data_IF_017463697415
#
_entry.id   IF_017463697415
#
_cell.length_a   1.000
_cell.length_b   1.000
_cell.length_c   1.000
_cell.angle_alpha   90.00
_cell.angle_beta   90.00
_cell.angle_gamma   90.00
#
_symmetry.space_group_name_H-M   'P 1'
#
loop_
_entity.id
_entity.type
_entity.pdbx_description
1 polymer ?
#
# COMPACT_ATOMS: atom_id res chain seq x y z
N UNK A 1 -69.74 -3.02 20.93
CA UNK A 1 -68.32 -4.00 21.28
C UNK A 1 -67.19 -3.51 20.15
N UNK A 2 -66.41 -3.00 20.45
CA UNK A 2 -65.37 -3.28 20.62
C UNK A 2 -64.58 -3.76 19.26
N UNK A 3 -63.07 -3.61 18.64
CA UNK A 3 -62.23 -2.97 19.04
C UNK A 3 -61.46 -2.67 18.00
N UNK A 4 -61.10 -2.10 17.11
CA UNK A 4 -59.91 -1.47 16.15
C UNK A 4 -58.46 -1.00 16.50
N UNK A 5 -57.84 -2.07 16.86
CA UNK A 5 -56.50 -1.51 17.63
C UNK A 5 -55.49 -1.38 16.51
N UNK A 6 -55.68 -0.09 16.71
CA UNK A 6 -54.10 0.85 15.99
C UNK A 6 -52.79 1.04 16.72
N UNK A 7 -51.45 0.07 15.90
CA UNK A 7 -50.89 0.24 17.02
C UNK A 7 -50.14 1.53 17.31
N UNK A 8 -49.90 1.96 18.31
CA UNK A 8 -49.06 2.30 19.19
C UNK A 8 -47.82 2.90 18.46
N UNK A 9 -47.37 3.86 17.41
CA UNK A 9 -46.10 4.11 17.38
C UNK A 9 -45.59 5.00 18.37
N UNK A 10 -44.26 4.38 18.68
CA UNK A 10 -43.46 5.01 20.27
C UNK A 10 -42.80 6.44 19.61
N UNK A 11 -43.74 7.74 19.23
CA UNK A 11 -43.22 9.12 18.81
C UNK A 11 -42.40 9.41 20.53
N UNK A 12 -41.15 9.28 19.77
CA UNK A 12 -40.21 9.62 20.91
C UNK A 12 -39.92 11.02 20.68
N UNK A 13 -40.98 12.16 21.28
CA UNK A 13 -41.14 13.11 21.11
C UNK A 13 -39.78 13.82 22.36
N UNK A 14 -38.74 14.23 21.54
CA UNK A 14 -38.06 15.02 21.79
C UNK A 14 -38.10 17.10 22.31
N UNK A 15 -38.73 16.72 23.39
CA UNK A 15 -39.22 18.00 24.48
C UNK A 15 -37.72 18.59 24.22
N UNK A 16 -37.63 20.46 23.28
CA UNK A 16 -36.70 21.20 23.47
C UNK A 16 -37.03 22.03 24.36
N UNK A 17 -36.48 21.52 25.95
CA UNK A 17 -36.38 22.62 26.89
C UNK A 17 -36.36 23.83 26.84
N UNK A 18 -37.87 24.53 27.00
CA UNK A 18 -37.73 25.79 26.87
C UNK A 18 -36.98 26.73 27.70
N UNK A 19 -36.33 27.86 27.00
CA UNK A 19 -35.44 28.91 27.64
C UNK A 19 -36.13 29.33 28.54
N UNK A 20 -36.33 29.01 30.04
CA UNK A 20 -36.76 30.04 31.17
C UNK A 20 -35.51 30.44 31.63
N UNK A 21 -35.64 31.98 31.44
CA UNK A 21 -34.09 32.39 32.12
C UNK A 21 -33.63 32.64 33.77
N UNK A 22 -33.52 31.29 33.84
CA UNK A 22 -33.22 31.02 35.38
C UNK A 22 -31.68 31.80 36.12
N UNK A 23 -31.97 32.07 37.01
CA UNK A 23 -31.22 32.83 37.68
C UNK A 23 -29.40 32.27 37.79
N UNK A 24 -28.55 32.23 36.69
CA UNK A 24 -27.78 31.81 36.82
C UNK A 24 -26.47 31.97 38.00
N UNK A 25 -26.10 31.17 38.78
CA UNK A 25 -25.63 30.93 39.96
C UNK A 25 -23.76 31.27 38.93
N UNK A 26 -23.53 32.42 39.59
CA UNK A 26 -21.83 32.95 39.06
C UNK A 26 -20.89 32.36 39.93
N UNK A 27 -20.71 31.77 41.21
CA UNK A 27 -20.03 30.88 42.36
C UNK A 27 -19.11 30.35 40.58
N UNK A 28 -17.46 30.74 41.21
CA UNK A 28 -16.90 29.81 40.64
C UNK A 28 -16.83 28.60 40.53
N UNK A 29 -16.82 28.34 39.58
CA UNK A 29 -16.52 26.63 39.23
C UNK A 29 -15.42 25.64 39.87
N UNK A 30 -15.96 24.89 41.23
CA UNK A 30 -14.35 24.09 41.38
C UNK A 30 -13.57 23.47 40.37
N UNK A 31 -14.15 22.98 39.50
CA UNK A 31 -13.31 22.19 38.38
C UNK A 31 -12.94 23.37 37.01
N UNK A 32 -12.09 24.10 37.19
CA UNK A 32 -11.63 25.13 35.47
C UNK A 32 -11.47 24.00 34.41
N UNK A 33 -12.10 24.45 33.97
CA UNK A 33 -12.26 23.76 32.10
C UNK A 33 -11.05 23.71 31.66
N UNK A 34 -10.11 22.64 31.46
CA UNK A 34 -8.82 22.86 31.06
C UNK A 34 -8.69 22.76 29.35
N UNK A 35 -7.37 22.90 29.06
CA UNK A 35 -7.55 23.16 27.28
C UNK A 35 -7.28 21.32 26.95
N UNK A 36 -6.36 20.70 27.89
CA UNK A 36 -6.21 19.25 27.74
C UNK A 36 -7.72 18.58 27.97
N UNK A 37 -8.71 19.10 28.95
CA UNK A 37 -10.03 18.39 28.61
C UNK A 37 -10.67 18.73 27.29
N UNK A 38 -10.91 19.77 26.70
CA UNK A 38 -11.35 20.43 25.99
C UNK A 38 -10.87 19.77 24.89
N UNK A 39 -9.23 19.36 24.26
CA UNK A 39 -8.62 17.88 23.57
C UNK A 39 -8.91 17.13 23.62
N UNK A 40 -9.29 16.60 24.72
CA UNK A 40 -9.83 15.12 25.41
C UNK A 40 -10.73 14.77 24.61
N UNK A 41 -11.65 15.83 24.96
CA UNK A 41 -13.50 15.56 24.37
C UNK A 41 -13.63 15.56 22.74
N UNK A 42 -12.61 16.34 22.09
CA UNK A 42 -12.61 16.76 20.87
C UNK A 42 -12.13 15.54 20.13
N UNK A 43 -11.18 14.64 21.15
CA UNK A 43 -10.41 13.47 20.12
C UNK A 43 -11.10 12.66 20.49
N UNK A 44 -12.07 12.07 21.53
CA UNK A 44 -13.06 11.30 22.23
C UNK A 44 -14.52 11.02 21.08
N UNK A 45 -14.64 12.36 20.96
CA UNK A 45 -16.48 12.84 19.86
C UNK A 45 -15.73 11.86 18.73
N UNK A 46 -14.49 11.76 17.95
CA UNK A 46 -14.01 10.87 16.76
C UNK A 46 -15.27 11.44 15.39
N UNK A 47 -15.16 13.05 15.23
CA UNK A 47 -15.80 13.06 14.22
C UNK A 47 -15.25 12.87 12.55
N UNK A 48 -13.89 12.92 13.23
CA UNK A 48 -12.85 12.89 11.77
C UNK A 48 -12.74 11.52 11.15
N UNK A 49 -13.41 10.47 12.57
CA UNK A 49 -12.94 9.00 11.89
C UNK A 49 -13.92 8.51 11.24
N UNK A 50 -14.10 8.43 10.04
CA UNK A 50 -15.24 7.83 8.66
C UNK A 50 -14.68 6.48 9.27
N UNK A 51 -16.40 6.19 9.29
CA UNK A 51 -17.10 4.95 9.51
C UNK A 51 -16.67 3.68 8.51
N UNK A 52 -15.93 2.68 8.94
CA UNK A 52 -14.97 1.74 8.77
C UNK A 52 -16.34 0.85 7.32
N UNK A 53 -16.23 0.90 6.59
CA UNK A 53 -17.05 0.03 5.39
C UNK A 53 -17.59 -1.10 5.91
N UNK A 54 -18.83 -1.78 5.92
CA UNK A 54 -18.91 -2.82 6.68
C UNK A 54 -18.53 -3.67 5.74
N UNK A 55 -17.87 -5.43 6.72
CA UNK A 55 -17.13 -6.45 5.82
C UNK A 55 -18.52 -7.05 5.39
N UNK A 56 -18.12 -6.98 3.60
CA UNK A 56 -19.01 -7.70 2.91
C UNK A 56 -17.77 -8.77 2.73
N UNK A 57 -18.47 -9.77 2.68
CA UNK A 57 -18.14 -11.88 2.22
C UNK A 57 -18.35 -11.27 0.72
N UNK A 58 -17.78 -11.96 0.01
CA UNK A 58 -17.46 -12.19 -1.67
C UNK A 58 -17.74 -13.75 -1.91
N UNK A 59 -19.32 -13.89 -2.24
CA UNK A 59 -19.74 -15.13 -2.13
C UNK A 59 -19.30 -15.73 -3.49
N UNK A 60 -19.58 -15.22 -4.68
CA UNK A 60 -19.99 -15.44 -6.05
C UNK A 60 -18.35 -14.89 -6.86
N UNK A 61 -18.72 -15.30 -8.08
CA UNK A 61 -17.15 -15.28 -9.21
C UNK A 61 -17.65 -13.73 -9.62
N UNK A 62 -18.77 -13.83 -10.03
CA UNK A 62 -19.37 -12.31 -10.85
C UNK A 62 -18.76 -11.12 -9.62
N UNK A 63 -19.45 -11.47 -7.79
CA UNK A 63 -19.27 -9.67 -7.14
C UNK A 63 -17.59 -10.12 -7.10
N UNK A 64 -16.57 -11.43 -7.01
CA UNK A 64 -15.16 -10.99 -7.16
C UNK A 64 -14.74 -10.24 -8.12
N UNK A 65 -15.16 -10.27 -9.34
CA UNK A 65 -14.80 -9.65 -10.41
C UNK A 65 -15.55 -7.92 -10.76
N UNK A 66 -16.11 -8.03 -10.14
CA UNK A 66 -17.04 -6.75 -9.33
C UNK A 66 -15.75 -5.99 -8.46
N UNK A 67 -15.67 -6.20 -7.61
CA UNK A 67 -14.65 -6.09 -6.48
C UNK A 67 -13.36 -5.58 -7.47
N UNK A 68 -12.79 -6.71 -7.88
CA UNK A 68 -11.86 -6.36 -8.90
C UNK A 68 -11.69 -4.93 -9.74
N UNK A 69 -13.17 -5.34 -10.39
CA UNK A 69 -13.17 -4.11 -11.93
C UNK A 69 -13.00 -2.61 -10.74
N UNK A 70 -13.78 -2.69 -9.40
CA UNK A 70 -13.72 -1.56 -8.65
C UNK A 70 -12.69 -0.87 -7.77
N UNK A 71 -11.64 -1.88 -7.56
CA UNK A 71 -10.31 -1.66 -6.94
C UNK A 71 -9.57 -0.86 -7.80
N UNK A 72 -8.95 -1.88 -8.92
CA UNK A 72 -8.47 -1.66 -10.52
C UNK A 72 -8.85 0.28 -10.53
N UNK A 73 -10.13 0.21 -10.71
CA UNK A 73 -10.80 1.76 -11.34
C UNK A 73 -10.14 2.31 -10.10
N UNK A 74 -10.22 2.64 -8.56
CA UNK A 74 -10.02 3.30 -7.65
C UNK A 74 -8.23 3.28 -7.76
N UNK A 75 -7.37 2.13 -8.39
CA UNK A 75 -5.85 2.70 -8.22
C UNK A 75 -5.96 3.13 -9.74
N UNK A 76 -6.02 3.48 -10.66
CA UNK A 76 -5.97 4.25 -11.71
C UNK A 76 -6.19 5.26 -12.01
N UNK A 77 -7.77 5.49 -11.24
CA UNK A 77 -7.92 7.00 -11.05
C UNK A 77 -6.87 7.62 -9.97
N UNK A 78 -6.21 7.06 -8.91
CA UNK A 78 -5.03 7.15 -8.02
C UNK A 78 -3.79 7.82 -9.03
N UNK A 79 -3.52 7.10 -9.72
CA UNK A 79 -2.08 7.03 -10.78
C UNK A 79 -2.80 8.39 -11.66
N UNK A 80 -3.73 8.29 -12.59
CA UNK A 80 -4.42 9.64 -13.06
C UNK A 80 -4.22 11.12 -12.08
N UNK A 81 -4.40 11.13 -11.40
CA UNK A 81 -4.50 11.99 -10.12
C UNK A 81 -2.95 12.68 -9.68
N UNK A 82 -2.55 11.22 -9.38
CA UNK A 82 -0.48 11.35 -8.96
C UNK A 82 0.06 10.67 -10.16
N UNK A 83 0.35 10.88 -10.99
CA UNK A 83 1.24 10.41 -12.37
C UNK A 83 2.78 9.64 -11.74
N UNK A 84 3.30 11.07 -11.07
CA UNK A 84 4.77 10.72 -10.86
C UNK A 84 5.02 9.97 -9.13
N UNK A 85 3.71 9.89 -8.89
CA UNK A 85 4.07 9.33 -7.28
C UNK A 85 3.67 7.54 -7.19
N UNK A 86 5.02 7.15 -7.43
CA UNK A 86 5.63 5.37 -8.25
C UNK A 86 5.10 4.59 -7.28
N UNK A 87 4.62 4.97 -5.66
CA UNK A 87 4.10 4.59 -4.50
C UNK A 87 2.70 4.12 -5.00
N UNK A 88 2.03 4.72 -5.59
CA UNK A 88 0.55 4.04 -6.47
C UNK A 88 0.85 3.22 -6.73
N UNK A 89 1.50 3.44 -7.94
CA UNK A 89 2.26 1.86 -8.74
C UNK A 89 2.60 0.24 -8.10
N UNK A 90 3.40 1.05 -7.18
CA UNK A 90 3.61 -0.70 -5.84
C UNK A 90 2.89 -0.84 -5.66
N UNK A 91 1.69 0.17 -4.82
CA UNK A 91 0.74 -0.41 -3.93
C UNK A 91 -0.43 -1.09 -5.04
N UNK A 92 -0.29 -0.63 -6.42
CA UNK A 92 -1.15 -1.30 -7.42
C UNK A 92 -1.09 -2.43 -7.93
N UNK A 93 0.56 -2.80 -8.11
CA UNK A 93 1.34 -4.14 -8.42
C UNK A 93 1.29 -4.97 -7.38
N UNK A 94 1.50 -4.56 -6.17
CA UNK A 94 1.42 -5.64 -5.10
C UNK A 94 -0.10 -6.20 -4.93
N UNK A 95 -1.31 -5.28 -5.07
CA UNK A 95 -2.46 -5.76 -4.90
C UNK A 95 -2.79 -7.08 -6.12
N UNK A 96 -2.33 -6.67 -7.44
CA UNK A 96 -2.63 -7.90 -8.62
C UNK A 96 -2.17 -8.95 -8.02
N UNK A 97 -0.93 -9.04 -7.66
CA UNK A 97 0.02 -10.26 -7.11
C UNK A 97 -1.00 -10.88 -6.17
N UNK A 98 -1.70 -10.25 -5.14
CA UNK A 98 -2.40 -10.90 -4.60
C UNK A 98 -3.46 -11.48 -5.03
N UNK A 99 -3.71 -11.05 -6.16
CA UNK A 99 -5.02 -11.64 -6.90
C UNK A 99 -4.52 -12.87 -8.31
N UNK A 100 -3.73 -13.00 -7.83
CA UNK A 100 -2.41 -14.08 -8.69
C UNK A 100 -2.40 -13.60 -9.85
N UNK A 101 -3.05 -11.99 -10.64
CA UNK A 101 -2.89 -11.64 -11.78
C UNK A 101 -1.42 -11.14 -12.11
N UNK A 102 -0.57 -12.28 -12.13
CA UNK A 102 1.10 -11.58 -12.62
C UNK A 102 1.54 -10.90 -13.42
N UNK A 103 0.44 -11.00 -15.09
CA UNK A 103 1.00 -10.17 -16.07
C UNK A 103 0.11 -8.74 -15.98
N UNK A 104 -0.52 -8.72 -14.89
CA UNK A 104 -1.03 -7.24 -14.75
C UNK A 104 -0.12 -6.60 -13.82
N UNK A 105 -0.04 -6.82 -13.07
CA UNK A 105 1.21 -6.73 -11.54
C UNK A 105 2.62 -6.50 -12.95
N UNK A 106 3.06 -7.35 -13.72
CA UNK A 106 4.34 -6.52 -14.42
C UNK A 106 3.78 -5.60 -15.59
N UNK A 107 2.68 -5.45 -15.66
CA UNK A 107 2.40 -4.31 -16.94
C UNK A 107 2.13 -3.21 -15.69
N UNK A 108 2.00 -3.18 -15.25
CA UNK A 108 2.00 -1.96 -13.89
C UNK A 108 3.51 -1.40 -13.62
N UNK A 109 4.48 -2.63 -13.17
CA UNK A 109 5.41 -2.19 -12.77
C UNK A 109 6.28 -1.83 -14.10
N UNK A 110 6.37 -2.25 -15.57
CA UNK A 110 6.65 -1.23 -16.60
C UNK A 110 6.41 -0.01 -16.36
N UNK A 111 5.03 0.25 -16.24
CA UNK A 111 4.41 1.28 -16.52
C UNK A 111 5.30 2.49 -15.66
N UNK A 112 5.34 1.98 -14.34
CA UNK A 112 6.19 2.48 -13.46
C UNK A 112 7.87 3.12 -13.92
N UNK A 113 8.04 2.06 -14.47
CA UNK A 113 9.65 2.26 -14.63
C UNK A 113 9.66 2.87 -16.50
N UNK A 114 8.60 3.39 -16.84
CA UNK A 114 8.73 3.99 -18.36
C UNK A 114 8.67 5.78 -17.49
N UNK A 115 7.97 5.36 -16.12
CA UNK A 115 7.79 7.22 -15.57
C UNK A 115 9.19 7.83 -15.14
N UNK A 116 9.60 6.03 -14.37
CA UNK A 116 10.79 7.16 -13.41
C UNK A 116 11.82 5.21 -13.22
N UNK A 117 12.34 5.46 -14.17
CA UNK A 117 13.54 4.14 -14.66
C UNK A 117 14.92 4.27 -13.29
N UNK A 118 15.02 5.55 -12.91
CA UNK A 118 16.09 5.28 -11.66
C UNK A 118 15.64 5.59 -10.80
N UNK A 119 14.50 5.30 -10.11
CA UNK A 119 14.00 4.39 -9.36
C UNK A 119 15.00 3.33 -8.52
N UNK A 120 15.20 2.81 -7.72
CA UNK A 120 15.87 1.95 -6.91
C UNK A 120 14.72 1.07 -6.36
N UNK A 121 13.90 1.39 -5.65
CA UNK A 121 12.99 0.82 -4.95
C UNK A 121 12.12 0.17 -5.63
N UNK A 122 11.29 0.99 -7.06
CA UNK A 122 10.67 -0.02 -7.89
C UNK A 122 11.14 -1.09 -8.42
N UNK A 123 12.33 -0.97 -8.97
CA UNK A 123 13.13 -2.02 -9.42
C UNK A 123 13.21 -3.49 -8.81
N UNK A 124 13.59 -3.18 -7.28
CA UNK A 124 13.77 -3.90 -6.20
C UNK A 124 12.38 -4.68 -5.91
N UNK A 125 11.37 -4.53 -5.53
CA UNK A 125 10.22 -4.68 -5.43
C UNK A 125 9.55 -5.18 -7.00
N UNK A 126 9.97 -4.57 -7.75
CA UNK A 126 9.60 -6.02 -9.16
C UNK A 126 10.04 -6.71 -9.31
N UNK A 127 11.72 -7.34 -8.90
CA UNK A 127 12.40 -8.85 -9.09
C UNK A 127 11.90 -9.12 -7.59
N UNK A 128 11.73 -8.73 -6.60
CA UNK A 128 11.25 -9.16 -5.15
C UNK A 128 9.77 -10.12 -5.59
N UNK A 129 9.07 -9.35 -6.17
CA UNK A 129 7.59 -10.08 -6.66
C UNK A 129 7.71 -10.97 -7.61
N UNK A 130 8.58 -11.18 -8.76
CA UNK A 130 8.77 -12.44 -9.54
C UNK A 130 9.84 -13.25 -8.47
N UNK A 131 10.74 -13.02 -7.72
CA UNK A 131 11.20 -14.26 -6.96
C UNK A 131 10.20 -14.98 -6.24
N UNK A 132 9.41 -14.29 -5.23
CA UNK A 132 8.30 -14.71 -4.44
C UNK A 132 7.52 -15.42 -4.94
N UNK A 133 6.61 -15.40 -6.20
CA UNK A 133 6.34 -16.27 -7.18
C UNK A 133 6.89 -17.38 -8.41
N UNK A 134 8.38 -17.85 -7.79
CA UNK A 134 9.37 -18.51 -8.50
C UNK A 134 9.52 -18.37 -10.25
N UNK A 135 9.12 -16.72 -10.37
CA UNK A 135 9.30 -16.66 -12.20
C UNK A 135 10.78 -16.55 -11.98
N UNK A 136 11.83 -17.19 -12.08
CA UNK A 136 13.08 -17.27 -11.95
C UNK A 136 13.81 -16.22 -13.28
N UNK A 137 13.29 -16.93 -13.99
CA UNK A 137 13.69 -16.10 -15.59
C UNK A 137 13.49 -14.85 -15.32
N UNK A 138 12.14 -14.33 -15.79
CA UNK A 138 11.57 -13.06 -15.37
C UNK A 138 12.30 -12.48 -14.29
N UNK A 139 12.92 -12.85 -13.46
CA UNK A 139 13.45 -12.48 -12.32
C UNK A 139 14.85 -11.75 -12.77
N UNK A 140 15.55 -12.85 -13.24
CA UNK A 140 16.82 -12.24 -14.83
C UNK A 140 17.09 -11.56 -15.54
N UNK A 141 15.90 -11.31 -15.89
CA UNK A 141 15.71 -10.32 -17.38
C UNK A 141 15.46 -9.04 -16.41
N UNK A 142 15.03 -8.55 -15.13
CA UNK A 142 14.90 -8.00 -14.80
C UNK A 142 16.17 -6.98 -13.83
N UNK A 143 16.36 -8.02 -13.24
CA UNK A 143 17.75 -8.02 -12.67
C UNK A 143 18.81 -7.47 -14.03
N UNK A 144 18.82 -8.37 -15.04
CA UNK A 144 19.91 -7.54 -16.04
C UNK A 144 19.70 -6.34 -16.65
N UNK A 145 18.29 -5.98 -17.17
CA UNK A 145 17.73 -4.79 -17.47
C UNK A 145 18.23 -3.70 -16.36
N UNK A 146 18.04 -3.88 -15.02
CA UNK A 146 18.19 -2.98 -14.00
C UNK A 146 20.37 -2.65 -13.92
N UNK A 147 20.71 -3.40 -14.28
CA UNK A 147 21.94 -3.41 -13.94
C UNK A 147 22.64 -2.67 -15.36
N UNK A 148 22.10 -3.11 -16.53
CA UNK A 148 22.34 -2.25 -17.70
C UNK A 148 22.07 -0.59 -17.69
N UNK A 149 20.78 -0.39 -16.79
CA UNK A 149 20.22 0.65 -17.09
C UNK A 149 21.14 1.51 -15.74
N UNK A 150 21.54 1.10 -14.89
CA UNK A 150 21.95 1.61 -13.46
C UNK A 150 22.86 0.66 -12.62
N UNK A 151 24.26 0.52 -13.51
CA UNK A 151 25.63 -0.38 -12.88
C UNK A 151 26.48 0.39 -12.10
N UNK A 152 25.89 1.60 -11.73
CA UNK A 152 26.54 2.61 -10.45
C UNK A 152 25.49 2.09 -8.88
N UNK A 153 24.73 1.27 -9.17
CA UNK A 153 23.38 1.11 -8.03
C UNK A 153 23.95 -0.63 -7.61
N UNK A 154 24.87 -0.76 -6.36
CA UNK A 154 25.28 -1.65 -6.54
C UNK A 154 24.64 -2.59 -5.50
N UNK A 155 23.40 -2.32 -4.83
CA UNK A 155 21.95 -2.69 -4.69
C UNK A 155 21.75 -4.02 -5.52
N UNK A 156 21.93 -3.72 -6.92
CA UNK A 156 21.38 -4.62 -7.86
C UNK A 156 22.53 -5.58 -8.14
N UNK A 157 23.86 -5.54 -8.09
CA UNK A 157 24.56 -6.24 -8.40
C UNK A 157 23.90 -7.37 -7.11
N UNK A 158 24.09 -6.71 -6.21
CA UNK A 158 23.97 -7.69 -4.29
C UNK A 158 23.07 -8.80 -4.35
N UNK A 159 21.88 -8.20 -5.15
CA UNK A 159 20.95 -8.62 -5.38
C UNK A 159 20.75 -9.66 -6.21
N UNK A 160 21.44 -9.48 -7.38
CA UNK A 160 21.47 -10.69 -8.32
C UNK A 160 22.37 -11.44 -8.16
N UNK A 161 23.61 -11.33 -7.69
CA UNK A 161 24.29 -12.36 -7.25
C UNK A 161 23.75 -13.17 -6.03
N UNK A 162 23.13 -12.85 -5.69
CA UNK A 162 22.50 -13.39 -4.23
C UNK A 162 21.67 -14.47 -5.10
N UNK A 163 21.04 -13.93 -5.79
CA UNK A 163 19.68 -14.77 -5.98
C UNK A 163 20.28 -15.94 -7.26
N UNK A 164 21.21 -15.70 -7.51
CA UNK A 164 21.71 -16.57 -8.82
C UNK A 164 22.75 -17.93 -7.56
N UNK A 165 23.58 -17.30 -6.51
CA UNK A 165 23.80 -18.31 -5.03
C UNK A 165 22.99 -19.31 -4.69
N UNK A 166 21.76 -18.32 -4.14
CA UNK A 166 20.25 -19.34 -3.75
C UNK A 166 19.70 -20.56 -4.88
N UNK A 167 19.86 -20.13 -6.03
CA UNK A 167 19.86 -21.37 -7.08
C UNK A 167 20.87 -22.28 -7.59
N UNK A 168 22.06 -22.07 -6.87
CA UNK A 168 23.50 -22.94 -6.84
C UNK A 168 24.22 -22.71 -8.20
N UNK A 169 23.80 -21.57 -9.23
CA UNK A 169 24.76 -21.16 -10.53
C UNK A 169 25.51 -20.76 -10.56
N UNK A 170 26.53 -21.03 -10.22
CA UNK A 170 28.46 -20.52 -9.42
C UNK A 170 28.86 -20.04 -10.91
N UNK A 171 28.33 -20.82 -12.33
CA UNK A 171 29.56 -19.93 -13.02
C UNK A 171 28.26 -18.93 -14.10
N UNK A 172 26.76 -18.67 -13.38
CA UNK A 172 26.53 -17.24 -13.65
C UNK A 172 26.92 -16.22 -12.71
N UNK A 173 26.64 -16.40 -11.45
CA UNK A 173 27.00 -15.76 -10.44
C UNK A 173 28.82 -15.20 -10.43
N UNK A 174 30.06 -16.11 -11.18
CA UNK A 174 30.94 -15.57 -12.04
C UNK A 174 30.37 -14.50 -12.50
N UNK A 175 29.96 -14.97 -13.85
CA UNK A 175 29.85 -14.04 -15.08
C UNK A 175 29.29 -12.72 -14.24
N UNK A 176 28.29 -12.47 -13.65
CA UNK A 176 28.03 -11.57 -12.84
C UNK A 176 29.25 -10.60 -11.88
N UNK A 177 29.22 -11.22 -11.68
CA UNK A 177 30.75 -10.64 -10.80
C UNK A 177 31.63 -9.94 -11.31
N UNK A 178 32.28 -11.04 -12.88
CA UNK A 178 33.63 -10.25 -13.94
C UNK A 178 32.60 -9.18 -14.48
N UNK A 179 31.71 -9.22 -14.76
CA UNK A 179 30.97 -7.99 -15.72
C UNK A 179 30.84 -6.69 -14.47
N UNK A 180 30.37 -7.12 -13.02
CA UNK A 180 30.21 -5.31 -12.01
C UNK A 180 32.17 -5.30 -12.09
N UNK A 181 33.15 -6.45 -11.97
CA UNK A 181 33.94 -5.74 -11.75
C UNK A 181 34.88 -4.84 -12.85
N UNK A 182 34.23 -5.29 -14.44
CA UNK A 182 34.38 -4.16 -15.06
C UNK A 182 34.00 -2.82 -14.97
N UNK A 183 32.94 -2.21 -13.67
CA UNK A 183 32.68 -1.33 -13.60
C UNK A 183 33.36 -0.65 -12.55
N UNK A 184 34.46 -1.15 -12.05
CA UNK A 184 35.52 -0.76 -10.93
C UNK A 184 34.44 -0.16 -9.51
N UNK A 185 33.84 -0.94 -9.09
CA UNK A 185 33.13 -0.28 -7.57
C UNK A 185 33.95 -1.22 -6.41
N UNK A 186 33.38 -0.26 -5.85
CA UNK A 186 33.86 -0.31 -4.50
C UNK A 186 34.37 -1.75 -3.64
N UNK A 187 35.13 -1.83 -2.94
CA UNK A 187 36.02 -2.34 -2.23
C UNK A 187 35.37 -3.36 -1.34
N UNK A 188 34.42 -3.11 -1.05
CA UNK A 188 32.79 -4.03 -0.48
C UNK A 188 32.54 -5.12 -1.49
N UNK A 189 32.62 -4.59 -2.61
CA UNK A 189 32.12 -5.76 -3.89
C UNK A 189 33.47 -6.53 -4.20
N UNK A 190 34.68 -6.73 -4.11
CA UNK A 190 35.64 -7.07 -4.58
C UNK A 190 35.74 -7.90 -2.34
N UNK A 191 35.64 -7.63 -1.76
CA UNK A 191 35.31 -8.47 -0.68
C UNK A 191 34.28 -9.89 -0.76
N UNK A 192 33.26 -9.15 -1.80
CA UNK A 192 32.13 -9.99 -1.35
C UNK A 192 32.16 -11.45 -3.09
N UNK A 193 33.03 -10.86 -3.81
CA UNK A 193 33.50 -11.91 -4.74
C UNK A 193 34.51 -12.77 -4.55
N UNK A 194 35.46 -12.40 -3.92
CA UNK A 194 36.64 -13.09 -2.93
C UNK A 194 36.37 -14.55 -1.81
N UNK A 195 35.02 -13.97 -1.41
CA UNK A 195 34.55 -14.74 -0.47
C UNK A 195 33.83 -16.20 -0.84
#
# INVERSE_FOLDING_TARGET
>A
MSTTGSGRGLEVEIKRPSKTAGVKNRAPNPIQISAEQLLREARDRKIELEPKAPRQQITDHEELQEYRMRRRKEFEDAIRKQRQHLGNYVKYALWEEQQNEFERSRSVFERGIDIDYRNVSLWLKYSEMEMRNKFVNHARNVYDRAVQLLPRVDQFWYKYTYMEEMLENVKLTRQIYERWMQWEPDDNAWGSYVK
#
